data_IF_888465814427
#
_entry.id   IF_888465814427
#
_cell.length_a   1.000
_cell.length_b   1.000
_cell.length_c   1.000
_cell.angle_alpha   90.00
_cell.angle_beta   90.00
_cell.angle_gamma   90.00
#
_symmetry.space_group_name_H-M   'P 1'
#
loop_
_entity.id
_entity.type
_entity.pdbx_description
1 polymer ?
#
# COMPACT_ATOMS: atom_id res chain seq x y z
N UNK A 1 3.68 -13.17 -8.51
CA UNK A 1 3.10 -11.73 -8.68
C UNK A 1 2.07 -11.81 -9.14
N UNK A 2 1.27 -11.80 -10.70
CA UNK A 2 0.32 -12.21 -10.94
C UNK A 2 -1.20 -12.30 -10.71
N UNK A 3 -1.02 -13.60 -9.50
CA UNK A 3 -2.18 -14.44 -9.32
C UNK A 3 -2.20 -13.14 -8.03
N UNK A 4 -1.51 -12.34 -7.40
CA UNK A 4 -1.14 -11.67 -6.09
C UNK A 4 -1.57 -10.50 -6.25
N UNK A 5 -1.42 -9.71 -7.53
CA UNK A 5 -1.61 -8.35 -8.16
C UNK A 5 -3.49 -8.17 -8.28
N UNK A 6 -3.99 -9.76 -9.03
CA UNK A 6 -5.41 -9.09 -9.21
C UNK A 6 -6.29 -9.27 -8.24
N UNK A 7 -6.04 -10.28 -7.44
CA UNK A 7 -6.66 -10.61 -5.67
C UNK A 7 -7.77 -9.65 -5.40
N UNK A 8 -6.57 -8.20 -4.56
CA UNK A 8 -7.55 -7.01 -4.37
C UNK A 8 -8.92 -6.23 -5.16
N UNK A 9 -8.52 -6.41 -6.23
CA UNK A 9 -9.50 -5.56 -7.14
C UNK A 9 -10.94 -6.63 -7.32
N UNK A 10 -10.47 -8.47 -7.32
CA UNK A 10 -11.69 -9.56 -7.40
C UNK A 10 -12.37 -9.44 -6.09
N UNK A 11 -11.80 -9.43 -4.97
CA UNK A 11 -11.94 -9.17 -3.80
C UNK A 11 -13.55 -8.32 -3.09
N UNK A 12 -12.64 -6.69 -4.04
CA UNK A 12 -13.33 -5.68 -3.76
C UNK A 12 -15.28 -5.96 -4.92
N UNK A 13 -14.89 -6.30 -6.08
CA UNK A 13 -15.68 -6.69 -7.38
C UNK A 13 -17.16 -7.68 -6.55
N UNK A 14 -16.49 -8.08 -5.44
CA UNK A 14 -17.81 -9.41 -4.96
C UNK A 14 -18.01 -8.72 -3.58
N UNK A 15 -18.43 -6.94 -4.04
CA UNK A 15 -18.70 -7.10 -2.66
C UNK A 15 -18.23 -7.28 -1.44
N UNK A 16 -17.04 -7.62 -1.13
CA UNK A 16 -16.39 -8.11 0.49
C UNK A 16 -15.82 -6.94 0.93
N UNK A 17 -15.82 -6.64 2.22
CA UNK A 17 -15.16 -6.09 3.04
C UNK A 17 -13.89 -6.44 2.87
N UNK A 18 -13.44 -6.00 2.81
CA UNK A 18 -11.63 -6.43 2.52
C UNK A 18 -11.25 -5.76 4.21
N UNK A 19 -10.52 -6.94 5.03
CA UNK A 19 -9.92 -6.65 5.97
C UNK A 19 -8.08 -6.65 5.97
N UNK A 20 -7.79 -5.45 6.04
CA UNK A 20 -6.21 -5.29 6.33
C UNK A 20 -5.37 -5.07 7.07
N UNK A 21 -4.25 -5.89 7.14
CA UNK A 21 -3.24 -5.88 8.33
C UNK A 21 -2.17 -4.88 7.96
N UNK A 22 -1.71 -4.54 8.51
CA UNK A 22 -0.41 -4.09 8.15
C UNK A 22 0.91 -4.52 8.84
N UNK A 23 1.77 -4.52 8.08
CA UNK A 23 3.27 -4.89 7.92
C UNK A 23 4.44 -3.83 6.98
N UNK A 24 5.82 -4.20 8.00
CA UNK A 24 6.92 -2.89 7.87
C UNK A 24 7.65 -4.02 7.70
N UNK A 25 8.25 -4.95 7.71
CA UNK A 25 9.72 -5.94 7.46
C UNK A 25 8.53 -7.30 7.68
N UNK A 26 9.33 -8.25 6.88
CA UNK A 26 9.36 -9.64 6.75
C UNK A 26 8.88 -10.31 7.86
N UNK A 27 9.19 -10.67 9.00
CA UNK A 27 8.79 -11.40 10.55
C UNK A 27 7.46 -10.49 10.72
N UNK A 28 6.79 -9.07 10.87
CA UNK A 28 5.72 -8.78 10.73
C UNK A 28 4.66 -9.10 9.70
N UNK A 29 5.57 -9.27 8.51
CA UNK A 29 4.41 -10.07 7.12
C UNK A 29 4.32 -11.63 7.47
N UNK A 30 5.30 -12.57 8.16
CA UNK A 30 5.06 -13.54 8.60
C UNK A 30 3.64 -13.77 9.15
N UNK A 31 3.70 -12.82 10.54
CA UNK A 31 2.79 -12.46 11.84
C UNK A 31 1.03 -12.46 11.05
N UNK A 32 1.20 -11.22 10.11
CA UNK A 32 0.08 -10.85 9.21
C UNK A 32 -0.47 -12.36 8.43
N UNK A 33 0.32 -12.69 7.45
CA UNK A 33 -0.27 -13.81 6.59
C UNK A 33 -0.59 -15.04 7.47
N UNK A 34 -0.19 -15.49 8.84
CA UNK A 34 -0.73 -16.60 9.60
C UNK A 34 -1.71 -16.10 10.35
N UNK A 35 -1.44 -15.06 11.00
CA UNK A 35 -2.68 -14.72 11.84
C UNK A 35 -4.19 -15.27 11.42
N UNK A 36 -4.70 -16.02 12.95
CA UNK A 36 -6.09 -16.64 12.34
C UNK A 36 -6.57 -16.57 13.49
N UNK A 37 -8.09 -16.49 13.50
CA UNK A 37 -9.53 -16.72 14.48
C UNK A 37 -10.10 -17.60 14.33
N UNK A 38 -9.93 -18.60 15.83
CA UNK A 38 -11.89 -19.39 15.20
C UNK A 38 -13.01 -18.69 15.32
N UNK A 39 -13.77 -19.04 14.96
CA UNK A 39 -15.01 -18.23 14.89
C UNK A 39 -16.39 -19.15 14.48
N UNK A 40 -17.65 -18.50 14.49
CA UNK A 40 -17.91 -19.33 14.27
C UNK A 40 -19.65 -17.91 13.41
N UNK A 41 -20.14 -18.66 12.35
CA UNK A 41 -21.44 -17.84 11.92
C UNK A 41 -22.55 -18.95 11.32
N UNK A 42 -23.67 -18.82 11.70
CA UNK A 42 -24.86 -19.04 11.81
C UNK A 42 -24.92 -21.34 12.62
N UNK A 43 -23.85 -21.34 13.82
CA UNK A 43 -23.76 -22.64 13.78
C UNK A 43 -22.51 -23.27 13.36
N UNK A 44 -22.17 -22.89 12.02
CA UNK A 44 -21.21 -23.10 11.23
C UNK A 44 -19.57 -22.52 12.18
N UNK A 45 -18.43 -23.46 12.20
CA UNK A 45 -17.20 -22.83 12.61
C UNK A 45 -16.67 -22.51 11.47
N UNK A 46 -15.75 -21.41 11.89
CA UNK A 46 -15.14 -20.75 10.59
C UNK A 46 -13.72 -20.33 10.96
N UNK A 47 -13.01 -20.57 10.64
CA UNK A 47 -11.54 -19.51 10.00
C UNK A 47 -11.64 -18.05 9.88
N UNK A 48 -11.24 -17.03 10.47
CA UNK A 48 -11.19 -15.47 10.69
C UNK A 48 -9.24 -15.25 10.22
N UNK A 49 -9.76 -14.39 9.08
CA UNK A 49 -8.11 -13.96 8.46
C UNK A 49 -8.31 -12.76 8.22
N UNK A 50 -6.65 -11.72 7.97
CA UNK A 50 -7.21 -10.79 7.28
C UNK A 50 -6.85 -11.44 5.48
N UNK A 51 -7.71 -10.46 5.12
CA UNK A 51 -7.51 -10.78 3.75
C UNK A 51 -6.98 -9.86 2.18
N UNK A 52 -5.69 -9.19 3.52
CA UNK A 52 -4.68 -8.33 2.77
C UNK A 52 -3.96 -7.71 3.45
N UNK A 53 -2.65 -7.60 3.04
CA UNK A 53 -1.40 -6.22 3.70
C UNK A 53 -1.52 -5.23 3.17
N UNK A 54 -0.58 -4.18 4.76
CA UNK A 54 -0.64 -2.68 4.08
C UNK A 54 0.83 -2.73 4.03
N UNK A 55 1.63 -2.15 3.58
CA UNK A 55 3.15 -1.55 4.32
C UNK A 55 2.57 0.20 3.83
N UNK A 56 2.97 0.25 5.08
CA UNK A 56 2.64 1.82 6.08
C UNK A 56 4.07 2.17 6.13
N UNK A 57 3.87 3.13 5.35
CA UNK A 57 4.90 4.56 5.09
C UNK A 57 5.15 5.21 6.69
N UNK A 58 4.75 5.41 7.66
CA UNK A 58 4.52 5.13 9.05
C UNK A 58 5.88 4.60 9.83
N UNK A 59 5.05 3.22 9.51
CA UNK A 59 5.69 2.58 9.90
C UNK A 59 7.07 1.85 9.80
N UNK A 60 6.98 1.77 8.29
CA UNK A 60 8.29 1.69 7.56
C UNK A 60 9.31 2.92 7.75
N UNK A 61 9.26 3.98 8.12
CA UNK A 61 9.98 4.69 8.67
C UNK A 61 10.00 4.81 9.82
N UNK A 62 9.34 4.70 10.87
CA UNK A 62 9.66 4.16 12.28
C UNK A 62 10.67 3.05 12.61
N UNK A 63 10.20 1.91 11.69
CA UNK A 63 11.08 0.82 12.02
C UNK A 63 12.24 0.57 11.94
N UNK A 64 12.81 1.86 10.50
CA UNK A 64 14.59 2.36 10.12
C UNK A 64 14.83 3.71 10.90
N UNK A 65 13.90 3.98 12.38
CA UNK A 65 14.43 5.11 12.66
C UNK A 65 14.06 6.79 11.74
N UNK A 66 13.31 6.76 11.00
CA UNK A 66 13.59 8.29 10.63
C UNK A 66 11.90 8.76 10.81
N UNK A 67 11.72 10.07 10.84
CA UNK A 67 10.20 10.33 10.96
C UNK A 67 9.44 10.03 9.65
N UNK A 68 8.27 9.82 9.58
CA UNK A 68 7.40 9.95 8.68
C UNK A 68 7.23 11.18 7.69
N UNK A 69 8.17 11.95 6.71
CA UNK A 69 8.08 12.84 5.84
C UNK A 69 8.34 12.68 4.15
N UNK A 70 8.65 11.48 3.90
CA UNK A 70 9.05 11.15 2.45
C UNK A 70 10.35 11.27 2.75
N UNK A 71 11.78 10.97 3.98
CA UNK A 71 13.03 10.50 3.76
C UNK A 71 13.11 9.84 3.45
N UNK A 72 12.42 8.81 3.72
CA UNK A 72 12.95 6.76 3.24
C UNK A 72 12.38 6.89 1.67
N UNK A 73 13.88 6.68 0.85
CA UNK A 73 13.52 6.60 -0.14
C UNK A 73 13.02 5.00 -0.94
N UNK A 74 12.34 5.11 -2.11
CA UNK A 74 11.24 4.23 -2.17
C UNK A 74 12.66 2.95 -2.83
N UNK A 75 13.83 3.08 -3.21
CA UNK A 75 14.43 1.73 -3.28
C UNK A 75 14.33 0.98 -1.70
N UNK A 76 14.40 2.06 -0.42
CA UNK A 76 14.57 1.51 0.94
C UNK A 76 13.03 0.87 1.30
N UNK A 77 12.15 1.41 0.64
CA UNK A 77 10.48 0.76 1.14
C UNK A 77 10.81 -0.57 0.02
N UNK A 78 10.83 -0.48 -1.10
CA UNK A 78 10.54 -1.48 -2.20
C UNK A 78 11.86 -3.14 -1.26
N UNK A 79 12.78 -2.79 -0.93
CA UNK A 79 13.50 -3.42 -0.32
C UNK A 79 12.61 -3.90 0.79
N UNK A 80 11.67 -3.22 1.26
CA UNK A 80 10.70 -3.96 2.95
C UNK A 80 9.24 -4.43 1.86
N UNK A 81 8.86 -3.83 0.73
CA UNK A 81 7.87 -4.53 0.51
C UNK A 81 8.50 -5.83 -0.33
N UNK A 82 9.42 -5.89 -0.74
CA UNK A 82 9.78 -7.21 -1.29
C UNK A 82 9.97 -8.43 -0.09
N UNK A 83 10.96 -7.55 1.50
CA UNK A 83 10.97 -8.85 2.30
C UNK A 83 9.23 -9.60 2.50
N UNK A 84 8.49 -8.66 2.30
CA UNK A 84 7.13 -9.03 3.24
C UNK A 84 6.46 -9.81 2.33
N UNK A 85 6.75 -9.41 0.53
CA UNK A 85 6.37 -10.00 -0.58
C UNK A 85 6.49 -11.31 -0.23
N UNK A 86 7.99 -11.65 -0.29
CA UNK A 86 8.41 -13.05 0.00
C UNK A 86 7.64 -13.82 0.67
N UNK A 87 7.13 -13.66 1.97
CA UNK A 87 6.44 -14.49 2.74
C UNK A 87 4.95 -14.50 2.91
N UNK A 88 4.40 -13.56 2.19
CA UNK A 88 3.15 -13.75 2.01
C UNK A 88 2.71 -13.81 0.50
N UNK A 89 1.26 -14.42 0.18
CA UNK A 89 0.76 -14.86 -0.88
C UNK A 89 -0.73 -13.76 -0.84
N UNK A 90 -1.23 -13.16 0.00
CA UNK A 90 -1.75 -12.00 0.30
C UNK A 90 -2.05 -10.77 -0.28
N UNK A 91 -2.84 -9.89 -1.01
CA UNK A 91 -2.81 -9.41 -1.70
C UNK A 91 -2.02 -8.01 -0.82
N UNK A 92 -1.45 -7.51 -1.61
CA UNK A 92 -1.05 -6.01 -0.56
C UNK A 92 -1.45 -4.74 -1.17
N UNK A 93 -1.52 -3.69 -0.46
CA UNK A 93 -1.82 -2.03 -0.71
C UNK A 93 -0.55 -1.70 -0.23
N UNK A 94 0.42 -1.13 -0.51
CA UNK A 94 1.26 0.22 -0.55
C UNK A 94 1.01 1.39 -0.33
N UNK A 95 1.59 2.30 0.70
CA UNK A 95 1.10 3.63 1.35
C UNK A 95 2.48 4.31 -0.01
N UNK A 96 1.72 4.94 -0.97
CA UNK A 96 2.77 5.95 -1.91
C UNK A 96 3.22 7.08 -0.77
N UNK A 97 2.35 7.78 0.34
CA UNK A 97 2.88 8.84 0.51
C UNK A 97 2.16 9.96 -0.30
N UNK A 98 2.58 11.27 -0.68
CA UNK A 98 2.35 11.37 -1.90
C UNK A 98 2.40 11.16 -3.55
N UNK A 99 3.09 10.08 -3.78
CA UNK A 99 3.89 9.88 -4.82
C UNK A 99 4.95 10.49 -5.16
N UNK A 100 5.57 11.66 -4.65
CA UNK A 100 6.39 12.37 -4.79
C UNK A 100 5.94 12.87 -6.24
N UNK A 101 6.95 13.71 -7.34
CA UNK A 101 7.02 14.15 -8.28
C UNK A 101 5.90 12.64 -9.23
N UNK A 102 5.51 13.73 -10.43
CA UNK A 102 4.78 12.65 -11.40
C UNK A 102 5.83 11.62 -11.96
N UNK A 103 6.96 11.91 -11.95
CA UNK A 103 8.38 10.79 -12.80
C UNK A 103 8.48 10.02 -11.71
N UNK A 104 8.76 10.33 -10.46
CA UNK A 104 8.86 9.51 -9.11
C UNK A 104 7.42 8.39 -9.04
N UNK A 105 6.07 8.94 -9.37
CA UNK A 105 5.35 8.76 -8.99
C UNK A 105 5.28 7.32 -10.25
N UNK A 106 5.35 7.75 -11.71
CA UNK A 106 5.31 6.76 -12.39
C UNK A 106 5.96 5.61 -12.63
N UNK A 107 7.50 5.67 -11.99
CA UNK A 107 8.29 4.97 -11.66
C UNK A 107 8.06 3.76 -10.59
N UNK A 108 7.15 4.28 -9.56
CA UNK A 108 6.87 3.49 -8.48
C UNK A 108 6.24 2.65 -8.67
N UNK A 109 4.55 3.29 -9.27
CA UNK A 109 3.48 2.33 -10.15
C UNK A 109 4.16 1.06 -10.81
N UNK A 110 5.15 1.33 -11.77
CA UNK A 110 5.79 0.40 -12.87
C UNK A 110 6.61 -0.71 -11.93
N UNK A 111 7.26 -0.29 -10.75
CA UNK A 111 8.15 -1.18 -9.78
C UNK A 111 7.08 -1.80 -9.15
N UNK A 112 6.25 -1.41 -8.65
CA UNK A 112 5.41 -1.98 -7.66
C UNK A 112 4.34 -2.57 -8.33
N UNK A 113 4.02 -2.92 -9.42
CA UNK A 113 2.90 -3.59 -10.11
C UNK A 113 3.62 -4.85 -10.62
N UNK A 114 5.01 -4.33 -11.37
CA UNK A 114 5.99 -5.62 -11.80
C UNK A 114 6.20 -6.75 -10.44
N UNK A 115 6.81 -6.30 -9.27
CA UNK A 115 6.64 -6.40 -7.97
C UNK A 115 5.27 -7.42 -7.91
N UNK A 116 4.45 -7.33 -8.36
CA UNK A 116 3.06 -7.99 -7.95
C UNK A 116 2.31 -7.56 -6.50
N UNK A 117 2.40 -6.75 -6.40
CA UNK A 117 1.59 -5.30 -5.25
C UNK A 117 0.33 -5.24 -6.01
N UNK A 118 -0.59 -4.67 -5.37
CA UNK A 118 -2.38 -4.96 -5.93
C UNK A 118 -2.40 -3.24 -6.03
N UNK A 119 -1.93 -2.52 -5.44
CA UNK A 119 -2.29 -1.21 -5.06
C UNK A 119 -1.37 -0.37 -4.90
N UNK A 120 -1.26 0.76 -4.82
CA UNK A 120 -0.70 2.03 -4.36
C UNK A 120 -1.70 2.67 -3.68
N UNK A 121 -1.78 3.22 -2.48
CA UNK A 121 -2.42 4.55 -2.00
C UNK A 121 -1.55 5.98 -2.04
N UNK A 122 -1.75 6.75 -2.34
CA UNK A 122 -1.38 8.46 -2.39
C UNK A 122 -2.21 9.57 -1.93
N UNK A 123 -1.97 10.30 -1.23
CA UNK A 123 -2.16 11.40 -0.54
C UNK A 123 -2.05 12.53 -1.20
N UNK A 124 -3.32 13.44 -1.20
CA UNK A 124 -3.10 14.80 -1.71
C UNK A 124 -2.60 16.00 -1.40
N UNK A 125 -1.52 15.61 -0.14
CA UNK A 125 -0.80 17.05 -0.10
C UNK A 125 0.24 17.23 -0.60
N UNK A 126 1.06 18.06 -1.06
CA UNK A 126 2.16 18.66 -1.03
C UNK A 126 3.43 17.82 -0.85
N UNK A 127 3.99 17.60 -2.45
CA UNK A 127 5.26 16.71 -2.09
C UNK A 127 6.50 18.25 -1.24
N UNK A 128 7.39 17.36 -0.21
CA UNK A 128 7.20 16.64 0.71
C UNK A 128 6.19 16.45 1.71
N UNK A 129 5.34 15.46 1.96
CA UNK A 129 4.24 15.33 3.19
C UNK A 129 5.05 15.89 4.71
N UNK A 130 3.97 16.82 5.46
CA UNK A 130 3.97 16.51 6.86
C UNK A 130 3.47 15.64 7.52
N UNK A 131 3.76 14.62 8.75
CA UNK A 131 3.15 14.04 9.36
C UNK A 131 1.81 14.58 9.93
N UNK A 132 0.71 14.04 9.54
CA UNK A 132 -0.72 14.39 9.97
C UNK A 132 -0.97 13.88 11.36
N UNK A 133 0.10 13.78 12.65
CA UNK A 133 -0.18 13.50 14.03
C UNK A 133 0.72 14.20 14.04
N UNK A 134 1.42 15.18 13.82
CA UNK A 134 2.89 16.24 14.32
C UNK A 134 1.41 17.72 14.62
N UNK A 135 1.64 18.00 15.93
CA UNK A 135 0.88 19.29 16.43
C UNK A 135 0.81 20.29 15.79
N UNK A 136 -0.07 21.57 15.47
CA UNK A 136 0.38 22.71 14.83
C UNK A 136 0.70 22.71 13.49
N UNK A 137 0.98 21.71 12.44
CA UNK A 137 1.46 21.94 11.14
C UNK A 137 0.19 22.01 10.56
N UNK A 138 0.19 23.09 9.20
CA UNK A 138 -0.52 23.54 8.45
C UNK A 138 -0.36 21.89 7.41
N UNK A 139 -1.46 21.24 7.03
CA UNK A 139 -1.27 20.55 5.65
C UNK A 139 -1.80 21.13 4.65
N UNK A 140 -0.97 21.39 3.92
CA UNK A 140 -1.14 21.81 2.46
C UNK A 140 -1.18 20.66 1.25
N UNK A 141 -2.23 20.96 0.69
CA UNK A 141 -2.92 20.06 -0.09
C UNK A 141 -2.18 20.61 -1.86
N UNK A 142 -2.32 19.50 -2.49
CA UNK A 142 -1.86 19.70 -3.63
C UNK A 142 -2.99 20.59 -4.41
N UNK A 143 -2.78 21.00 -5.76
CA UNK A 143 -3.66 21.71 -6.76
C UNK A 143 -4.60 20.53 -7.21
N UNK A 144 -5.93 20.25 -7.20
CA UNK A 144 -6.53 19.19 -7.92
C UNK A 144 -6.38 18.73 -9.21
N UNK A 145 -5.50 19.48 -9.95
CA UNK A 145 -5.72 19.37 -11.81
C UNK A 145 -3.93 18.67 -11.78
N UNK A 146 -3.24 19.37 -10.63
CA UNK A 146 -2.09 18.50 -10.60
C UNK A 146 -1.81 16.77 -10.29
N UNK A 147 -2.78 17.15 -9.53
CA UNK A 147 -2.74 15.83 -8.06
C UNK A 147 -3.45 14.24 -9.35
N UNK A 148 -4.61 15.24 -10.09
CA UNK A 148 -5.29 14.39 -10.88
C UNK A 148 -4.09 14.25 -12.33
N UNK A 149 -3.43 14.91 -12.81
CA UNK A 149 -2.22 14.91 -13.56
C UNK A 149 -1.56 13.52 -13.46
N UNK A 150 -0.70 13.53 -12.18
CA UNK A 150 -0.17 12.44 -11.61
C UNK A 150 -1.04 10.90 -11.71
N UNK A 151 -1.75 11.38 -10.98
CA UNK A 151 -3.04 9.86 -11.11
C UNK A 151 -3.04 9.48 -12.24
N UNK A 152 -3.32 10.36 -13.32
CA UNK A 152 -3.67 10.09 -14.68
C UNK A 152 -2.10 9.86 -15.32
N UNK A 153 -1.10 9.60 -15.18
CA UNK A 153 0.21 9.45 -15.53
C UNK A 153 0.52 7.72 -15.06
N UNK A 154 0.29 7.87 -14.31
CA UNK A 154 0.29 6.55 -13.04
C UNK A 154 -0.50 5.70 -13.61
N UNK A 155 -1.99 5.85 -14.12
CA UNK A 155 -2.97 5.10 -15.05
C UNK A 155 -2.33 4.55 -16.33
N UNK A 156 -1.54 5.71 -17.07
CA UNK A 156 -1.12 5.40 -18.24
C UNK A 156 0.00 4.52 -18.25
N UNK A 157 0.83 4.27 -17.34
CA UNK A 157 1.69 3.49 -17.43
C UNK A 157 2.25 2.05 -16.84
N UNK A 158 0.74 1.23 -16.24
CA UNK A 158 0.34 0.28 -15.62
C UNK A 158 0.28 -0.84 -16.89
N UNK A 159 0.92 -1.71 -16.44
CA UNK A 159 0.56 -3.08 -17.91
C UNK A 159 -0.53 -3.54 -17.87
N UNK A 160 -1.23 -3.80 -16.86
CA UNK A 160 -2.53 -4.46 -16.23
C UNK A 160 -3.78 -3.97 -15.72
N UNK A 161 -4.61 -4.25 -15.85
CA UNK A 161 -5.59 -3.41 -14.81
C UNK A 161 -5.86 -4.35 -13.78
N UNK A 162 -5.37 -4.68 -13.26
CA UNK A 162 -5.13 -5.64 -11.92
C UNK A 162 -4.87 -4.58 -11.01
N UNK A 163 -3.40 -4.10 -11.15
CA UNK A 163 -3.22 -2.88 -10.12
C UNK A 163 -3.66 -1.91 -9.89
N UNK A 164 -4.10 -0.83 -9.32
CA UNK A 164 -4.99 -0.13 -8.74
C UNK A 164 -3.89 1.12 -7.97
N UNK A 165 -4.84 2.13 -8.16
CA UNK A 165 -4.42 3.29 -7.76
C UNK A 165 -5.38 4.11 -6.88
N UNK A 166 -5.53 4.46 -5.49
CA UNK A 166 -6.14 4.95 -4.45
C UNK A 166 -5.93 6.23 -4.33
N UNK A 167 -6.43 6.70 -4.13
CA UNK A 167 -6.51 8.09 -3.83
C UNK A 167 -7.71 9.05 -2.77
#
# INVERSE_FOLDING_TARGET
PEKRRGKLKALLKNGKTVRVLEAHNGLSGIIANNVQVKGEREGIPIMREFDALWESSLTDSAAKGHPDIEVVTFDSRLQTINEILAVTNKPMIVDGDTGGDANAFEYSVSKLEKAGVSAIIIEDKVFPKRNSLEAGIQQNLEDPEVFAQKICRGKNIQETDDFMIIA
#
